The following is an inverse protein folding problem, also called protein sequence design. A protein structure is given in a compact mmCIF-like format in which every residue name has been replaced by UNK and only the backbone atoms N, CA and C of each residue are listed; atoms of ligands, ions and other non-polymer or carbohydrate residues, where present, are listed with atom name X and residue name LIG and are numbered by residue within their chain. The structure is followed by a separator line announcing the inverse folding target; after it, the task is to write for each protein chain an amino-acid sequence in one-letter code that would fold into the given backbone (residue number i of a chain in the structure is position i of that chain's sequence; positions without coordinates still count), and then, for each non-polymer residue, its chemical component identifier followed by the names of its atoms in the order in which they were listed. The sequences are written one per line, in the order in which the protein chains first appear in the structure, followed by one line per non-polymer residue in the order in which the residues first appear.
data_IF_504954943338
#
_entry.id   IF_504954943338
#
_cell.length_a   1.000
_cell.length_b   1.000
_cell.length_c   1.000
_cell.angle_alpha   90.00
_cell.angle_beta   90.00
_cell.angle_gamma   90.00
#
_symmetry.space_group_name_H-M   'P 1'
#
loop_
_entity.id
_entity.type
_entity.pdbx_description
1 polymer ?
2 polymer ?
3 non-polymer ?
4 water ?
#
# COMPACT_ATOMS: atom_id res chain seq x y z
N UNK A 11 -26.48 -14.54 -2.06
CA UNK A 11 -26.22 -14.35 -0.60
C UNK A 11 -25.74 -12.91 -0.27
N UNK A 12 -24.83 -12.35 -1.08
CA UNK A 12 -24.52 -10.92 -1.02
C UNK A 12 -25.79 -10.13 -1.33
N UNK A 13 -26.09 -9.12 -0.52
CA UNK A 13 -27.19 -8.20 -0.85
C UNK A 13 -26.83 -7.41 -2.13
N UNK A 14 -27.85 -6.85 -2.78
CA UNK A 14 -27.65 -6.03 -3.99
C UNK A 14 -26.79 -4.80 -3.67
N UNK A 15 -26.98 -4.24 -2.47
CA UNK A 15 -26.17 -3.11 -1.98
C UNK A 15 -24.72 -3.48 -1.80
N UNK A 16 -24.46 -4.72 -1.37
CA UNK A 16 -23.09 -5.19 -1.18
C UNK A 16 -22.39 -5.46 -2.50
N UNK A 17 -23.10 -6.10 -3.45
CA UNK A 17 -22.56 -6.35 -4.78
C UNK A 17 -22.13 -5.04 -5.43
N UNK A 18 -23.02 -4.04 -5.42
CA UNK A 18 -22.71 -2.70 -5.93
C UNK A 18 -21.49 -2.07 -5.21
N UNK A 19 -21.45 -2.16 -3.88
CA UNK A 19 -20.36 -1.58 -3.11
C UNK A 19 -19.04 -2.20 -3.55
N UNK A 20 -19.00 -3.53 -3.67
CA UNK A 20 -17.79 -4.25 -4.08
C UNK A 20 -17.40 -4.02 -5.55
N UNK A 21 -18.38 -4.02 -6.45
CA UNK A 21 -18.12 -3.75 -7.86
C UNK A 21 -17.42 -2.43 -8.06
N UNK A 22 -17.88 -1.42 -7.31
CA UNK A 22 -17.36 -0.07 -7.43
C UNK A 22 -15.94 0.04 -6.87
N UNK A 23 -15.65 -0.66 -5.78
CA UNK A 23 -14.28 -0.70 -5.21
C UNK A 23 -13.29 -1.36 -6.17
N UNK A 24 -13.70 -2.48 -6.76
CA UNK A 24 -12.88 -3.22 -7.73
C UNK A 24 -12.65 -2.40 -9.00
N UNK A 25 -13.70 -1.69 -9.45
CA UNK A 25 -13.60 -0.81 -10.62
C UNK A 25 -12.77 0.43 -10.29
N UNK A 26 -12.99 0.98 -9.09
CA UNK A 26 -12.21 2.14 -8.59
C UNK A 26 -10.71 1.85 -8.56
N UNK A 27 -10.33 0.62 -8.19
CA UNK A 27 -8.92 0.24 -8.10
C UNK A 27 -8.30 -0.09 -9.46
N UNK A 28 -9.10 -0.56 -10.39
CA UNK A 28 -8.63 -0.76 -11.76
C UNK A 28 -8.37 0.58 -12.47
N UNK A 29 -9.27 1.55 -12.30
CA UNK A 29 -9.09 2.93 -12.83
C UNK A 29 -7.84 3.62 -12.25
N UNK A 30 -7.66 3.53 -10.92
CA UNK A 30 -6.46 4.07 -10.25
C UNK A 30 -5.18 3.41 -10.76
N UNK A 31 -5.27 2.12 -11.09
CA UNK A 31 -4.12 1.34 -11.53
C UNK A 31 -3.69 1.62 -12.96
N UNK A 32 -4.64 1.81 -13.87
CA UNK A 32 -4.29 2.08 -15.28
C UNK A 32 -3.67 3.48 -15.48
N UNK A 33 -3.98 4.42 -14.58
CA UNK A 33 -3.32 5.73 -14.53
C UNK A 33 -1.79 5.61 -14.30
N UNK A 34 -1.40 4.69 -13.41
CA UNK A 34 0.01 4.35 -13.16
C UNK A 34 0.74 3.78 -14.40
N UNK A 35 0.08 2.83 -15.08
CA UNK A 35 0.62 2.18 -16.30
C UNK A 35 0.86 3.19 -17.44
N UNK A 36 0.16 4.33 -17.41
CA UNK A 36 0.37 5.43 -18.38
C UNK A 36 1.79 6.05 -18.27
N UNK A 37 2.30 6.18 -17.02
CA UNK A 37 3.64 6.73 -16.76
C UNK A 37 4.64 5.68 -16.23
N UNK A 38 4.71 4.52 -16.92
CA UNK A 38 5.76 3.50 -16.70
C UNK A 38 7.05 3.82 -17.50
N UNK A 39 6.93 4.29 -18.77
CA UNK A 39 8.16 4.65 -19.47
C UNK A 39 8.73 6.03 -19.02
N UNK A 40 8.29 6.49 -17.85
CA UNK A 40 8.73 7.75 -17.26
C UNK A 40 9.52 7.56 -15.95
N UNK A 41 9.59 6.32 -15.43
CA UNK A 41 10.41 6.03 -14.24
C UNK A 41 11.85 5.77 -14.68
N UNK A 42 12.82 6.24 -13.89
CA UNK A 42 14.25 5.97 -14.14
C UNK A 42 14.45 4.48 -14.44
N UNK A 43 15.04 4.18 -15.60
CA UNK A 43 15.18 2.76 -15.91
C UNK A 43 16.11 2.02 -14.94
N UNK A 44 15.77 0.76 -14.68
CA UNK A 44 16.58 -0.11 -13.85
C UNK A 44 17.83 -0.48 -14.64
N UNK A 45 19.04 -0.27 -14.06
CA UNK A 45 20.24 -0.42 -14.88
C UNK A 45 20.41 -1.84 -15.45
N UNK A 46 20.28 -1.96 -16.77
CA UNK A 46 20.37 -3.24 -17.46
C UNK A 46 21.82 -3.65 -17.57
N UNK A 47 22.16 -4.80 -17.00
CA UNK A 47 23.56 -5.19 -16.84
C UNK A 47 24.21 -4.15 -15.95
N UNK A 48 25.38 -3.68 -16.34
CA UNK A 48 26.09 -2.62 -15.59
C UNK A 48 27.09 -3.25 -14.63
N UNK A 49 28.32 -2.75 -14.66
CA UNK A 49 29.37 -3.16 -13.74
C UNK A 49 28.82 -3.12 -12.32
N UNK A 50 29.05 -4.18 -11.52
CA UNK A 50 28.42 -4.21 -10.19
C UNK A 50 29.02 -3.22 -9.18
N UNK A 51 30.12 -2.56 -9.53
CA UNK A 51 30.72 -1.50 -8.71
C UNK A 51 30.48 -0.09 -9.25
N UNK A 52 29.51 0.09 -10.16
CA UNK A 52 29.15 1.42 -10.67
C UNK A 52 28.29 2.14 -9.66
N UNK A 53 28.79 3.25 -9.11
CA UNK A 53 28.00 4.05 -8.17
C UNK A 53 26.82 4.80 -8.84
N UNK A 54 26.94 5.06 -10.14
CA UNK A 54 25.83 5.64 -10.90
C UNK A 54 24.65 4.66 -10.95
N UNK A 55 24.95 3.40 -11.26
CA UNK A 55 23.95 2.33 -11.29
C UNK A 55 23.31 2.13 -9.92
N UNK A 56 24.10 2.25 -8.84
CA UNK A 56 23.57 2.16 -7.47
C UNK A 56 22.55 3.27 -7.23
N UNK A 57 22.87 4.46 -7.71
CA UNK A 57 22.01 5.63 -7.58
C UNK A 57 20.71 5.46 -8.37
N UNK A 58 20.82 4.91 -9.58
CA UNK A 58 19.66 4.68 -10.44
C UNK A 58 18.70 3.66 -9.83
N UNK A 59 19.25 2.62 -9.21
CA UNK A 59 18.45 1.57 -8.60
C UNK A 59 17.64 2.12 -7.43
N UNK A 60 18.28 2.90 -6.58
CA UNK A 60 17.59 3.61 -5.49
C UNK A 60 16.46 4.53 -6.00
N UNK A 61 16.77 5.35 -7.00
CA UNK A 61 15.79 6.28 -7.60
C UNK A 61 14.60 5.54 -8.22
N UNK A 62 14.87 4.49 -8.99
CA UNK A 62 13.82 3.62 -9.55
C UNK A 62 12.79 3.26 -8.47
N UNK A 63 13.25 2.67 -7.38
CA UNK A 63 12.39 2.27 -6.28
C UNK A 63 11.61 3.41 -5.64
N UNK A 64 12.27 4.54 -5.37
CA UNK A 64 11.57 5.66 -4.74
C UNK A 64 10.55 6.30 -5.70
N UNK A 65 10.76 6.14 -7.00
CA UNK A 65 9.79 6.61 -8.00
C UNK A 65 8.60 5.66 -8.15
N UNK A 66 8.82 4.36 -7.96
CA UNK A 66 7.71 3.41 -7.89
C UNK A 66 6.89 3.67 -6.62
N UNK A 67 7.59 4.00 -5.53
CA UNK A 67 6.92 4.34 -4.26
C UNK A 67 6.00 5.55 -4.45
N UNK A 68 6.47 6.58 -5.16
CA UNK A 68 5.68 7.80 -5.46
C UNK A 68 4.41 7.50 -6.26
N UNK A 69 4.55 6.66 -7.29
CA UNK A 69 3.39 6.18 -8.06
C UNK A 69 2.38 5.41 -7.18
N UNK A 70 2.90 4.55 -6.31
CA UNK A 70 2.07 3.82 -5.34
C UNK A 70 1.27 4.77 -4.43
N UNK A 71 1.91 5.81 -3.89
CA UNK A 71 1.19 6.83 -3.10
C UNK A 71 0.09 7.55 -3.89
N UNK A 72 0.37 7.88 -5.15
CA UNK A 72 -0.64 8.44 -6.07
C UNK A 72 -1.83 7.50 -6.32
N UNK A 73 -1.58 6.22 -6.58
CA UNK A 73 -2.65 5.22 -6.65
C UNK A 73 -3.51 5.15 -5.38
N UNK A 74 -2.85 5.20 -4.23
CA UNK A 74 -3.50 5.08 -2.93
C UNK A 74 -4.44 6.28 -2.68
N UNK A 75 -3.93 7.50 -2.82
CA UNK A 75 -4.74 8.69 -2.63
C UNK A 75 -5.92 8.68 -3.64
N UNK A 76 -5.62 8.39 -4.90
CA UNK A 76 -6.62 8.30 -5.97
C UNK A 76 -7.75 7.28 -5.69
N UNK A 77 -7.39 6.14 -5.11
CA UNK A 77 -8.36 5.13 -4.68
C UNK A 77 -9.17 5.57 -3.44
N UNK A 78 -8.47 6.10 -2.43
CA UNK A 78 -9.09 6.59 -1.21
C UNK A 78 -10.20 7.57 -1.57
N UNK A 79 -9.91 8.51 -2.46
CA UNK A 79 -10.89 9.52 -2.86
C UNK A 79 -12.15 8.90 -3.45
N UNK A 80 -12.02 7.71 -4.06
CA UNK A 80 -13.16 6.97 -4.59
C UNK A 80 -13.88 6.05 -3.56
N UNK A 81 -13.32 5.80 -2.38
CA UNK A 81 -14.00 4.99 -1.37
C UNK A 81 -15.13 5.83 -0.75
N UNK A 82 -16.40 5.39 -0.92
CA UNK A 82 -17.53 6.16 -0.33
C UNK A 82 -17.40 6.34 1.17
N UNK A 83 -17.58 7.57 1.60
CA UNK A 83 -17.38 7.95 2.99
C UNK A 83 -16.15 8.81 3.17
N UNK A 84 -15.12 8.53 2.38
CA UNK A 84 -13.80 9.12 2.61
C UNK A 84 -13.77 10.63 2.46
N UNK A 85 -14.27 11.14 1.34
CA UNK A 85 -14.30 12.60 1.09
C UNK A 85 -15.29 13.38 1.95
N UNK A 86 -16.12 12.68 2.72
CA UNK A 86 -17.07 13.34 3.62
C UNK A 86 -16.46 13.60 5.01
N UNK A 87 -15.32 12.97 5.31
CA UNK A 87 -14.56 13.23 6.53
C UNK A 87 -13.92 14.57 6.37
N UNK A 88 -13.55 15.21 7.48
CA UNK A 88 -12.82 16.46 7.42
C UNK A 88 -11.49 16.26 6.70
N UNK A 89 -10.95 17.34 6.15
CA UNK A 89 -9.69 17.29 5.44
C UNK A 89 -8.51 16.78 6.26
N UNK A 90 -8.45 17.18 7.52
CA UNK A 90 -7.31 16.83 8.39
C UNK A 90 -7.32 15.36 8.75
N UNK A 91 -8.52 14.82 8.92
CA UNK A 91 -8.68 13.37 9.14
C UNK A 91 -8.30 12.58 7.89
N UNK A 92 -8.74 13.06 6.72
CA UNK A 92 -8.30 12.48 5.45
C UNK A 92 -6.78 12.35 5.42
N UNK A 93 -6.08 13.41 5.83
CA UNK A 93 -4.62 13.46 5.84
C UNK A 93 -4.02 12.49 6.87
N UNK A 94 -4.59 12.51 8.08
CA UNK A 94 -4.15 11.63 9.17
C UNK A 94 -4.28 10.16 8.79
N UNK A 95 -5.41 9.80 8.18
CA UNK A 95 -5.66 8.41 7.79
C UNK A 95 -4.72 7.97 6.66
N UNK A 96 -4.49 8.86 5.69
CA UNK A 96 -3.59 8.55 4.56
C UNK A 96 -2.12 8.48 4.98
N UNK A 97 -1.70 9.37 5.88
CA UNK A 97 -0.34 9.32 6.37
C UNK A 97 -0.05 7.98 7.07
N UNK A 98 -0.95 7.52 7.93
CA UNK A 98 -0.79 6.22 8.61
C UNK A 98 -0.97 4.97 7.70
N UNK A 99 -1.89 5.03 6.74
CA UNK A 99 -2.23 3.84 5.93
C UNK A 99 -1.27 3.57 4.78
N UNK A 100 -0.52 4.58 4.39
CA UNK A 100 0.22 4.54 3.13
C UNK A 100 1.16 3.38 3.09
N UNK A 101 1.99 3.25 4.12
CA UNK A 101 2.92 2.13 4.19
C UNK A 101 2.20 0.76 4.20
N UNK A 102 1.08 0.70 4.91
CA UNK A 102 0.35 -0.56 5.11
C UNK A 102 -0.32 -1.01 3.81
N UNK A 103 -0.88 -0.06 3.07
CA UNK A 103 -1.52 -0.34 1.79
C UNK A 103 -0.45 -0.64 0.72
N UNK A 104 0.68 0.06 0.77
CA UNK A 104 1.82 -0.26 -0.09
C UNK A 104 2.25 -1.72 0.07
N UNK A 105 2.27 -2.20 1.32
CA UNK A 105 2.65 -3.59 1.64
C UNK A 105 1.59 -4.63 1.24
N UNK A 106 0.30 -4.30 1.40
CA UNK A 106 -0.79 -5.14 0.86
C UNK A 106 -0.72 -5.27 -0.67
N UNK A 107 -0.37 -4.17 -1.32
CA UNK A 107 -0.23 -4.12 -2.78
C UNK A 107 1.01 -4.84 -3.28
N UNK A 108 2.09 -4.77 -2.50
CA UNK A 108 3.28 -5.57 -2.74
C UNK A 108 2.96 -7.07 -2.60
N UNK A 109 2.22 -7.42 -1.55
CA UNK A 109 1.80 -8.81 -1.32
C UNK A 109 0.96 -9.31 -2.50
N UNK A 110 0.03 -8.49 -2.97
CA UNK A 110 -0.78 -8.85 -4.14
C UNK A 110 0.06 -9.15 -5.40
N UNK A 111 1.24 -8.53 -5.52
CA UNK A 111 2.12 -8.69 -6.69
C UNK A 111 3.26 -9.70 -6.50
N UNK A 112 3.25 -10.40 -5.38
CA UNK A 112 4.21 -11.47 -5.12
C UNK A 112 3.88 -12.73 -5.93
N UNK A 113 4.90 -13.34 -6.53
CA UNK A 113 4.77 -14.61 -7.22
C UNK A 113 5.49 -15.68 -6.40
N UNK A 114 4.75 -16.63 -5.82
CA UNK A 114 5.39 -17.60 -4.93
C UNK A 114 6.27 -18.60 -5.69
N UNK A 115 5.85 -19.03 -6.88
CA UNK A 115 6.69 -19.93 -7.70
C UNK A 115 8.12 -19.39 -7.84
N UNK A 116 8.26 -18.12 -8.25
CA UNK A 116 9.59 -17.49 -8.48
C UNK A 116 10.10 -16.58 -7.33
N UNK A 117 9.30 -16.37 -6.28
CA UNK A 117 9.72 -15.56 -5.12
C UNK A 117 10.23 -14.17 -5.52
N UNK A 118 9.37 -13.44 -6.24
CA UNK A 118 9.71 -12.13 -6.77
C UNK A 118 8.45 -11.31 -6.96
N UNK A 119 8.57 -10.01 -6.73
CA UNK A 119 7.46 -9.05 -6.76
C UNK A 119 7.54 -8.27 -8.08
N UNK A 120 6.41 -8.16 -8.79
CA UNK A 120 6.36 -7.43 -10.07
C UNK A 120 5.65 -6.11 -9.88
N UNK A 121 6.37 -5.00 -10.02
CA UNK A 121 5.78 -3.66 -9.92
C UNK A 121 5.39 -3.18 -11.32
N UNK A 122 4.26 -2.47 -11.43
CA UNK A 122 3.71 -2.03 -12.74
C UNK A 122 3.57 -3.23 -13.70
N UNK A 123 3.80 -3.07 -15.00
CA UNK A 123 3.54 -4.18 -15.93
C UNK A 123 4.54 -5.33 -15.68
N UNK A 124 5.84 -5.01 -15.74
CA UNK A 124 6.90 -6.02 -15.71
C UNK A 124 8.21 -5.50 -15.13
N UNK A 125 8.14 -4.95 -13.92
CA UNK A 125 9.33 -4.68 -13.14
C UNK A 125 9.42 -5.72 -12.04
N UNK A 126 9.98 -6.88 -12.38
CA UNK A 126 10.04 -8.04 -11.48
C UNK A 126 11.36 -8.08 -10.70
N UNK A 127 11.28 -8.02 -9.36
CA UNK A 127 12.46 -8.00 -8.50
C UNK A 127 12.50 -9.10 -7.42
N UNK A 128 13.70 -9.59 -7.15
CA UNK A 128 13.93 -10.57 -6.08
C UNK A 128 14.44 -9.86 -4.82
N UNK A 129 14.82 -10.63 -3.81
CA UNK A 129 15.35 -10.08 -2.55
C UNK A 129 16.68 -9.38 -2.76
N UNK A 130 17.53 -10.01 -3.57
CA UNK A 130 18.80 -9.41 -3.99
C UNK A 130 18.58 -8.02 -4.60
N UNK A 131 17.55 -7.87 -5.44
CA UNK A 131 17.24 -6.58 -6.09
C UNK A 131 16.73 -5.53 -5.10
N UNK A 132 15.96 -5.96 -4.11
CA UNK A 132 15.53 -5.03 -3.04
C UNK A 132 16.73 -4.53 -2.27
N UNK A 133 17.70 -5.41 -2.02
CA UNK A 133 18.93 -5.03 -1.35
C UNK A 133 19.80 -4.08 -2.20
N UNK A 134 19.87 -4.33 -3.50
CA UNK A 134 20.57 -3.42 -4.41
C UNK A 134 19.89 -2.07 -4.62
N UNK A 135 18.59 -1.99 -4.35
CA UNK A 135 17.85 -0.72 -4.34
C UNK A 135 18.08 0.08 -3.05
N UNK A 136 18.91 -0.41 -2.12
CA UNK A 136 19.25 0.34 -0.90
C UNK A 136 18.50 -0.06 0.36
N UNK A 137 17.75 -1.17 0.31
CA UNK A 137 16.96 -1.64 1.45
C UNK A 137 17.78 -2.62 2.29
N UNK A 138 17.52 -2.62 3.61
CA UNK A 138 18.25 -3.46 4.56
C UNK A 138 17.51 -4.79 4.79
N UNK A 139 18.28 -5.82 5.15
CA UNK A 139 17.76 -7.18 5.35
C UNK A 139 16.69 -7.21 6.46
N UNK A 140 16.79 -6.30 7.43
CA UNK A 140 15.79 -6.18 8.51
C UNK A 140 14.40 -5.84 8.00
N UNK A 141 14.32 -5.20 6.83
CA UNK A 141 13.05 -4.84 6.22
C UNK A 141 12.66 -5.81 5.10
N UNK A 142 13.64 -6.26 4.32
CA UNK A 142 13.36 -7.12 3.18
C UNK A 142 12.76 -8.47 3.62
N UNK A 143 13.37 -9.11 4.61
CA UNK A 143 12.89 -10.43 5.02
C UNK A 143 11.41 -10.43 5.46
N UNK A 144 11.01 -9.51 6.35
CA UNK A 144 9.57 -9.39 6.66
C UNK A 144 8.66 -9.15 5.45
N UNK A 145 9.00 -8.20 4.59
CA UNK A 145 8.21 -7.91 3.39
C UNK A 145 7.89 -9.19 2.61
N UNK A 146 8.92 -9.98 2.31
CA UNK A 146 8.74 -11.23 1.59
C UNK A 146 8.01 -12.27 2.40
N UNK A 147 8.23 -12.26 3.71
CA UNK A 147 7.53 -13.17 4.62
C UNK A 147 6.03 -12.86 4.69
N UNK A 148 5.70 -11.58 4.81
CA UNK A 148 4.31 -11.13 4.80
C UNK A 148 3.64 -11.44 3.47
N UNK A 149 4.36 -11.21 2.37
CA UNK A 149 3.86 -11.48 1.02
C UNK A 149 3.55 -12.96 0.88
N UNK A 150 4.43 -13.80 1.41
CA UNK A 150 4.28 -15.27 1.35
C UNK A 150 3.05 -15.73 2.13
N UNK A 151 2.81 -15.15 3.31
CA UNK A 151 1.63 -15.47 4.13
C UNK A 151 0.31 -14.98 3.50
N UNK A 152 0.33 -13.78 2.91
CA UNK A 152 -0.82 -13.26 2.10
C UNK A 152 -1.17 -14.14 0.89
N UNK A 153 -0.13 -14.64 0.23
CA UNK A 153 -0.26 -15.51 -0.94
C UNK A 153 -1.08 -16.77 -0.60
N UNK A 154 -0.81 -17.35 0.57
CA UNK A 154 -1.50 -18.58 0.99
C UNK A 154 -2.98 -18.35 1.31
N UNK A 155 -3.34 -17.14 1.72
CA UNK A 155 -4.76 -16.79 1.92
C UNK A 155 -5.54 -16.77 0.61
N UNK A 156 -4.83 -16.58 -0.51
CA UNK A 156 -5.46 -16.58 -1.84
C UNK A 156 -6.53 -15.52 -2.02
N UNK A 157 -6.20 -14.27 -1.66
CA UNK A 157 -7.15 -13.17 -1.77
C UNK A 157 -7.40 -12.85 -3.25
N UNK A 158 -8.62 -12.43 -3.57
CA UNK A 158 -8.95 -11.93 -4.91
C UNK A 158 -9.13 -10.42 -4.86
N UNK A 159 -9.53 -9.83 -5.99
CA UNK A 159 -9.60 -8.37 -6.15
C UNK A 159 -10.56 -7.70 -5.17
N UNK A 160 -11.75 -8.28 -5.03
CA UNK A 160 -12.77 -7.81 -4.10
C UNK A 160 -12.23 -7.81 -2.66
N UNK A 161 -11.52 -8.88 -2.29
CA UNK A 161 -10.99 -9.02 -0.93
C UNK A 161 -9.87 -8.01 -0.66
N UNK A 162 -8.94 -7.85 -1.60
CA UNK A 162 -7.93 -6.81 -1.46
C UNK A 162 -8.55 -5.41 -1.36
N UNK A 163 -9.49 -5.12 -2.26
CA UNK A 163 -10.15 -3.82 -2.32
C UNK A 163 -10.83 -3.48 -0.98
N UNK A 164 -11.57 -4.47 -0.45
CA UNK A 164 -12.26 -4.34 0.84
C UNK A 164 -11.29 -4.22 2.02
N UNK A 165 -10.25 -5.04 2.06
CA UNK A 165 -9.26 -4.95 3.14
C UNK A 165 -8.57 -3.56 3.16
N UNK A 166 -8.27 -3.01 1.98
CA UNK A 166 -7.68 -1.68 1.85
C UNK A 166 -8.63 -0.59 2.42
N UNK A 167 -9.90 -0.61 1.99
CA UNK A 167 -10.93 0.30 2.54
C UNK A 167 -11.03 0.19 4.05
N UNK A 168 -11.06 -1.04 4.57
CA UNK A 168 -11.06 -1.30 6.00
C UNK A 168 -9.83 -0.69 6.69
N UNK A 169 -8.66 -0.91 6.11
CA UNK A 169 -7.41 -0.35 6.64
C UNK A 169 -7.39 1.19 6.68
N UNK A 170 -7.95 1.83 5.66
CA UNK A 170 -8.03 3.30 5.60
C UNK A 170 -8.87 3.84 6.77
N UNK A 171 -10.02 3.21 7.01
CA UNK A 171 -10.93 3.65 8.06
C UNK A 171 -10.59 3.01 9.42
N UNK A 172 -9.33 3.09 9.81
CA UNK A 172 -8.89 2.71 11.15
C UNK A 172 -9.02 3.92 12.11
N UNK A 173 -9.93 3.86 13.08
CA UNK A 173 -10.23 5.01 13.96
C UNK A 173 -9.08 5.48 14.85
N UNK A 174 -8.19 4.56 15.21
CA UNK A 174 -7.14 4.83 16.20
C UNK A 174 -5.85 5.45 15.64
N UNK A 175 -5.85 5.84 14.37
CA UNK A 175 -4.64 6.45 13.78
C UNK A 175 -4.28 7.72 14.56
N UNK A 176 -2.98 8.09 14.58
CA UNK A 176 -2.56 9.36 15.19
C UNK A 176 -3.20 10.58 14.50
N UNK A 177 -3.66 11.53 15.32
CA UNK A 177 -4.18 12.83 14.89
C UNK A 177 -5.57 12.84 14.26
N UNK A 178 -6.25 11.69 14.28
CA UNK A 178 -7.64 11.63 13.83
C UNK A 178 -8.50 12.34 14.86
N UNK A 179 -9.18 13.40 14.43
CA UNK A 179 -10.01 14.21 15.33
C UNK A 179 -11.43 13.67 15.53
N UNK A 180 -11.94 12.88 14.59
CA UNK A 180 -13.30 12.33 14.71
C UNK A 180 -13.32 10.79 14.55
N UNK A 181 -12.72 10.07 15.51
CA UNK A 181 -12.63 8.59 15.44
C UNK A 181 -13.97 7.86 15.43
N UNK A 182 -15.00 8.46 16.00
CA UNK A 182 -16.35 7.89 15.96
C UNK A 182 -16.86 7.74 14.54
N UNK A 183 -16.73 8.81 13.75
CA UNK A 183 -17.14 8.78 12.35
C UNK A 183 -16.35 7.77 11.55
N UNK A 184 -15.03 7.72 11.77
CA UNK A 184 -14.13 6.84 11.03
C UNK A 184 -14.47 5.38 11.31
N UNK A 185 -14.69 5.03 12.58
CA UNK A 185 -15.07 3.67 12.95
C UNK A 185 -16.43 3.30 12.38
N UNK A 186 -17.37 4.24 12.39
CA UNK A 186 -18.67 4.03 11.76
C UNK A 186 -18.57 3.77 10.25
N UNK A 187 -17.63 4.43 9.58
CA UNK A 187 -17.40 4.20 8.15
C UNK A 187 -16.74 2.85 7.85
N UNK A 188 -16.01 2.31 8.82
CA UNK A 188 -15.33 1.04 8.65
C UNK A 188 -16.32 -0.13 8.61
N UNK A 189 -17.44 0.01 9.31
CA UNK A 189 -18.37 -1.12 9.52
C UNK A 189 -18.99 -1.75 8.26
N UNK A 190 -19.50 -0.93 7.31
CA UNK A 190 -20.07 -1.53 6.09
C UNK A 190 -19.06 -2.35 5.28
N UNK A 191 -17.80 -1.93 5.26
CA UNK A 191 -16.73 -2.65 4.56
C UNK A 191 -16.33 -3.94 5.28
N UNK A 192 -16.31 -3.90 6.61
CA UNK A 192 -16.05 -5.11 7.43
C UNK A 192 -17.15 -6.14 7.18
N UNK A 193 -18.39 -5.67 7.17
CA UNK A 193 -19.54 -6.52 6.97
C UNK A 193 -19.62 -7.08 5.54
N UNK A 194 -19.19 -6.28 4.57
CA UNK A 194 -19.18 -6.72 3.17
C UNK A 194 -18.13 -7.83 2.99
N UNK A 195 -16.98 -7.67 3.65
CA UNK A 195 -15.91 -8.67 3.62
C UNK A 195 -16.31 -9.93 4.40
N UNK A 196 -17.03 -9.75 5.50
CA UNK A 196 -17.57 -10.88 6.26
C UNK A 196 -18.52 -11.73 5.39
N UNK A 197 -19.39 -11.08 4.61
CA UNK A 197 -20.33 -11.78 3.73
C UNK A 197 -19.64 -12.37 2.51
N UNK A 198 -18.72 -11.60 1.93
CA UNK A 198 -18.00 -12.07 0.75
C UNK A 198 -17.18 -13.35 1.04
N UNK A 199 -16.42 -13.34 2.13
CA UNK A 199 -15.58 -14.48 2.51
C UNK A 199 -16.42 -15.72 2.83
N UNK A 200 -17.59 -15.49 3.43
CA UNK A 200 -18.52 -16.55 3.83
C UNK A 200 -19.13 -17.28 2.62
N UNK A 201 -19.30 -16.55 1.51
CA UNK A 201 -19.79 -17.12 0.25
C UNK A 201 -18.67 -17.84 -0.51
N UNK A 202 -17.51 -17.20 -0.60
CA UNK A 202 -16.36 -17.75 -1.34
C UNK A 202 -15.84 -19.06 -0.73
N UNK A 203 -15.63 -19.08 0.58
CA UNK A 203 -15.26 -20.29 1.32
C UNK A 203 -16.26 -20.53 2.46
N UNK A 204 -17.38 -21.20 2.15
CA UNK A 204 -18.41 -21.38 3.17
C UNK A 204 -18.07 -22.45 4.21
N UNK A 205 -17.04 -23.27 3.95
CA UNK A 205 -16.61 -24.28 4.92
C UNK A 205 -15.58 -23.72 5.90
N UNK A 206 -14.78 -22.76 5.45
CA UNK A 206 -13.71 -22.17 6.25
C UNK A 206 -14.19 -20.88 6.91
N UNK A 207 -14.71 -20.99 8.13
CA UNK A 207 -15.14 -19.82 8.90
C UNK A 207 -13.98 -18.98 9.44
N UNK A 208 -12.77 -19.56 9.48
CA UNK A 208 -11.58 -18.88 10.04
C UNK A 208 -10.77 -18.10 8.98
N UNK A 209 -11.29 -18.01 7.76
CA UNK A 209 -10.62 -17.30 6.68
C UNK A 209 -10.74 -15.79 6.92
N UNK A 210 -11.92 -15.35 7.33
CA UNK A 210 -12.20 -13.95 7.62
C UNK A 210 -11.38 -13.38 8.80
N UNK A 211 -11.37 -14.08 9.97
CA UNK A 211 -10.40 -13.77 11.03
C UNK A 211 -8.94 -13.76 10.56
N UNK A 212 -8.51 -14.79 9.84
CA UNK A 212 -7.13 -14.86 9.32
C UNK A 212 -6.76 -13.61 8.49
N UNK A 213 -7.73 -13.04 7.79
CA UNK A 213 -7.52 -11.81 7.00
C UNK A 213 -7.44 -10.55 7.86
N UNK A 214 -8.35 -10.42 8.81
CA UNK A 214 -8.30 -9.32 9.75
C UNK A 214 -7.00 -9.35 10.58
N UNK A 215 -6.49 -10.54 10.87
CA UNK A 215 -5.23 -10.66 11.61
C UNK A 215 -4.06 -10.01 10.86
N UNK A 216 -4.12 -9.97 9.53
CA UNK A 216 -3.07 -9.34 8.73
C UNK A 216 -2.93 -7.85 9.02
N UNK A 217 -4.04 -7.22 9.40
CA UNK A 217 -4.03 -5.82 9.81
C UNK A 217 -3.22 -5.62 11.09
N UNK A 218 -3.28 -6.60 12.00
CA UNK A 218 -2.39 -6.62 13.16
C UNK A 218 -0.94 -6.69 12.67
N UNK A 219 -0.64 -7.61 11.75
CA UNK A 219 0.72 -7.77 11.22
C UNK A 219 1.23 -6.51 10.52
N UNK A 220 0.33 -5.81 9.85
CA UNK A 220 0.67 -4.58 9.16
C UNK A 220 1.07 -3.45 10.12
N UNK A 221 0.58 -3.50 11.36
CA UNK A 221 0.99 -2.51 12.37
C UNK A 221 2.45 -2.64 12.73
N UNK A 222 2.90 -3.88 12.91
CA UNK A 222 4.30 -4.15 13.24
C UNK A 222 5.16 -3.74 12.05
N UNK A 223 4.82 -4.24 10.86
CA UNK A 223 5.58 -3.95 9.66
C UNK A 223 5.71 -2.44 9.42
N UNK A 224 4.71 -1.66 9.87
CA UNK A 224 4.76 -0.20 9.81
C UNK A 224 5.93 0.35 10.63
N UNK A 225 6.12 -0.19 11.84
CA UNK A 225 7.29 0.12 12.68
C UNK A 225 8.62 -0.31 12.05
N UNK A 226 8.65 -1.50 11.46
CA UNK A 226 9.86 -1.99 10.81
C UNK A 226 10.32 -1.03 9.71
N UNK A 227 9.36 -0.50 8.95
CA UNK A 227 9.63 0.52 7.91
C UNK A 227 10.13 1.87 8.46
N UNK A 228 9.56 2.34 9.56
CA UNK A 228 10.04 3.55 10.24
C UNK A 228 11.47 3.41 10.73
N UNK A 229 11.86 2.21 11.16
CA UNK A 229 13.26 1.93 11.48
C UNK A 229 14.11 2.01 10.21
N UNK A 230 13.66 1.39 9.11
CA UNK A 230 14.34 1.49 7.80
C UNK A 230 14.55 2.97 7.38
N UNK A 231 13.51 3.80 7.55
CA UNK A 231 13.54 5.23 7.22
C UNK A 231 14.59 6.00 8.06
N UNK A 232 14.56 5.85 9.38
CA UNK A 232 15.59 6.45 10.25
C UNK A 232 17.00 5.92 9.92
N UNK A 233 17.08 4.69 9.39
CA UNK A 233 18.35 4.06 8.96
C UNK A 233 18.91 4.65 7.66
N UNK A 234 18.03 5.02 6.73
CA UNK A 234 18.42 5.76 5.51
C UNK A 234 19.08 7.08 5.89
N UNK A 235 18.38 7.87 6.71
CA UNK A 235 18.86 9.17 7.24
C UNK A 235 20.32 9.08 7.73
N UNK A 236 20.64 8.05 8.53
CA UNK A 236 22.01 7.80 9.02
C UNK A 236 22.94 7.11 7.97
N UNK A 237 22.76 7.38 6.68
CA UNK A 237 23.60 6.79 5.62
C UNK A 237 23.45 7.38 4.18
N UNK A 238 23.09 8.68 4.08
CA UNK A 238 22.67 9.33 2.78
C UNK A 238 21.15 9.11 2.55
N UNK A 239 20.31 9.96 3.16
CA UNK A 239 18.85 9.83 3.03
C UNK A 239 18.42 9.94 1.55
N UNK A 240 18.07 11.15 1.09
CA UNK A 240 17.77 11.38 -0.32
C UNK A 240 16.42 10.78 -0.76
N UNK A 241 15.45 10.66 0.16
CA UNK A 241 14.07 10.33 -0.24
C UNK A 241 13.40 11.55 -0.87
N UNK A 242 12.61 11.36 -1.96
CA UNK A 242 11.91 12.49 -2.56
C UNK A 242 10.92 13.17 -1.58
N UNK A 243 10.53 14.44 -1.86
CA UNK A 243 9.73 15.31 -0.98
C UNK A 243 8.40 14.74 -0.51
N UNK A 244 7.60 14.18 -1.43
CA UNK A 244 6.30 13.59 -1.08
C UNK A 244 6.49 12.49 -0.03
N UNK A 245 7.47 11.62 -0.26
CA UNK A 245 7.77 10.50 0.65
C UNK A 245 8.34 10.98 2.02
N UNK A 246 9.30 11.89 2.02
CA UNK A 246 9.81 12.43 3.29
C UNK A 246 8.79 13.32 4.06
N UNK A 247 7.84 13.90 3.33
CA UNK A 247 6.73 14.63 3.96
C UNK A 247 5.72 13.66 4.62
N UNK A 248 5.20 12.73 3.84
CA UNK A 248 4.21 11.75 4.35
C UNK A 248 4.73 11.03 5.59
N UNK A 249 5.96 10.54 5.52
CA UNK A 249 6.57 9.74 6.58
C UNK A 249 7.31 10.55 7.62
N UNK A 250 7.09 11.87 7.64
CA UNK A 250 7.52 12.76 8.72
C UNK A 250 9.02 12.70 9.02
N UNK A 251 9.82 12.60 7.96
CA UNK A 251 11.28 12.45 8.08
C UNK A 251 11.96 13.71 8.62
N UNK A 252 11.43 14.88 8.30
CA UNK A 252 12.07 16.16 8.65
C UNK A 252 11.26 17.08 9.58
N UNK A 253 9.98 16.78 9.78
CA UNK A 253 9.06 17.72 10.44
C UNK A 253 7.80 17.01 10.95
N UNK B 1 2.22 20.36 10.91
CA UNK B 1 2.72 20.26 9.53
C UNK B 1 1.69 20.84 8.56
N UNK B 2 2.16 21.36 7.43
CA UNK B 2 1.29 21.71 6.31
C UNK B 2 0.88 20.50 5.46
N UNK B 3 1.75 19.50 5.34
CA UNK B 3 1.56 18.37 4.41
C UNK B 3 1.14 18.84 3.02
N UNK B 4 1.87 19.79 2.47
CA UNK B 4 1.46 20.46 1.22
C UNK B 4 1.32 19.52 0.03
N UNK B 5 2.23 18.57 -0.10
CA UNK B 5 2.25 17.66 -1.26
C UNK B 5 1.14 16.60 -1.22
N UNK B 6 0.84 16.09 -0.04
CA UNK B 6 -0.31 15.19 0.11
C UNK B 6 -1.62 15.94 -0.17
N UNK B 7 -1.71 17.20 0.27
CA UNK B 7 -2.91 18.00 0.04
C UNK B 7 -3.14 18.26 -1.44
N UNK B 8 -2.03 18.51 -2.14
CA UNK B 8 -2.03 18.71 -3.58
C UNK B 8 -2.66 17.51 -4.33
N UNK B 9 -2.24 16.30 -3.97
CA UNK B 9 -2.82 15.05 -4.49
C UNK B 9 -4.33 14.91 -4.16
N UNK B 10 -4.70 15.25 -2.92
CA UNK B 10 -6.10 15.24 -2.53
C UNK B 10 -6.95 16.25 -3.31
N UNK B 11 -6.38 17.39 -3.71
CA UNK B 11 -7.13 18.47 -4.37
C UNK B 11 -7.57 18.18 -5.80
N UNK B 12 -6.78 17.39 -6.53
CA UNK B 12 -7.19 16.89 -7.86
C UNK B 12 -6.20 15.87 -8.41
X LIG C 1 16.14 2.52 0.31
X LIG C 1 10.16 -1.72 -1.66
X LIG C 1 14.83 2.70 -0.28
X LIG C 1 10.87 3.66 1.06
X LIG C 1 11.02 3.34 -0.35
X LIG C 1 7.90 1.11 1.84
X LIG C 1 14.53 2.58 -1.60
X LIG C 1 13.25 2.79 -1.83
X LIG C 1 10.84 4.37 -1.36
X LIG C 1 3.73 -0.20 -8.26
X LIG C 1 12.72 3.03 -0.58
X LIG C 1 10.12 1.89 -0.75
X LIG C 1 3.15 -1.42 -8.79
X LIG C 1 13.68 2.98 0.40
X LIG C 1 3.06 1.08 -8.35
X LIG C 1 10.07 1.65 -2.21
X LIG C 1 8.76 1.20 -2.76
X LIG C 1 7.55 1.45 -2.15
X LIG C 1 6.38 1.00 -2.71
X LIG C 1 6.40 0.29 -3.90
X LIG C 1 7.62 0.05 -4.50
X LIG C 1 8.78 0.50 -3.94
X LIG C 1 5.19 -0.19 -4.53
X LIG C 1 4.19 -0.83 -3.83
X LIG C 1 3.05 -1.26 -4.46
X LIG C 1 2.88 -1.08 -5.82
X LIG C 1 3.91 -0.46 -6.51
X LIG C 1 5.05 -0.01 -5.88
X LIG C 1 5.33 0.14 -8.93
X LIG C 1 10.30 0.59 0.06
X LIG C 1 9.12 -0.39 -0.02
X LIG C 1 9.11 -1.48 -0.87
X LIG C 1 8.03 -2.34 -0.94
X LIG C 1 6.92 -2.14 -0.15
X LIG C 1 6.90 -1.08 0.70
X LIG C 1 7.98 -0.23 0.76
#
# INVERSE_FOLDING_TARGET
GSHMGEGEGVQLTAAQELMIQQLVAAQLQSNKRSFSDQPKVTPWPLGADPQSRDARQQRFAHFTELAIISVQEIVDFAKQVPGFLQLGREDQIALLKASTIEIMLLETARRYNHETESITFLKDFTYSKDDFHRAGLQVEFINPIFEFSRAMSSLGLDDAEYALLIAINIFSADRPNVQEPGRVEALQQPYVEALLSYTRIKRPQDQLRFPRMLMKLVSLRTLSSVHSEQVFALRLADAALPPLLSEIWDVHE
KENALLRYLLDK
G58 C1 F1 N1 O1 S1 CL1 C2 N2 O2 S2 C3 N3 O3 C4 O4 C5 C6 C7 C8 C9 C10 C11 C12 C13 C14 C15 C16 C17 C18 C19 C20 C21 C22 C23 C24 C25
#
